data_IF_344511179887
#
_entry.id   IF_344511179887
#
_cell.length_a   1.000
_cell.length_b   1.000
_cell.length_c   1.000
_cell.angle_alpha   90.00
_cell.angle_beta   90.00
_cell.angle_gamma   90.00
#
_symmetry.space_group_name_H-M   'P 1'
#
loop_
_entity.id
_entity.type
_entity.pdbx_description
1 polymer ?
#
# COMPACT_ATOMS: atom_id res chain seq x y z
N UNK A 1 -48.02 -37.52 -50.16
CA UNK A 1 -47.45 -38.67 -49.64
C UNK A 1 -45.86 -38.39 -49.50
N UNK A 2 -45.31 -37.39 -48.95
CA UNK A 2 -43.81 -37.88 -48.19
C UNK A 2 -42.80 -38.32 -48.77
N UNK A 3 -41.87 -37.96 -48.81
CA UNK A 3 -40.74 -37.34 -48.02
C UNK A 3 -39.60 -36.66 -48.26
N UNK A 4 -38.88 -35.56 -47.88
CA UNK A 4 -37.68 -34.97 -48.18
C UNK A 4 -36.60 -35.68 -48.08
N UNK A 5 -35.61 -35.45 -48.70
CA UNK A 5 -33.86 -35.55 -48.39
C UNK A 5 -32.82 -34.30 -48.80
N UNK A 6 -32.14 -33.79 -48.02
CA UNK A 6 -30.70 -33.20 -47.66
C UNK A 6 -30.06 -32.68 -49.10
N UNK A 7 -29.83 -31.39 -49.27
CA UNK A 7 -29.42 -30.71 -49.28
C UNK A 7 -27.64 -30.37 -48.28
N UNK A 8 -26.57 -30.45 -49.10
CA UNK A 8 -25.25 -29.81 -48.42
C UNK A 8 -24.62 -28.73 -48.06
N UNK A 9 -25.18 -28.36 -47.01
CA UNK A 9 -24.55 -27.11 -46.08
C UNK A 9 -23.08 -27.52 -45.81
N UNK A 10 -22.22 -26.41 -46.79
CA UNK A 10 -20.94 -26.24 -46.35
C UNK A 10 -20.89 -25.01 -45.34
N UNK A 11 -20.05 -25.50 -44.04
CA UNK A 11 -19.62 -24.98 -43.46
C UNK A 11 -18.35 -23.44 -44.07
N UNK A 12 -18.00 -22.27 -42.97
CA UNK A 12 -17.09 -21.29 -43.61
C UNK A 12 -16.05 -21.62 -42.40
N UNK A 13 -14.94 -21.61 -43.34
CA UNK A 13 -13.87 -22.47 -42.71
C UNK A 13 -13.38 -20.85 -42.35
N UNK A 14 -12.89 -20.68 -40.98
CA UNK A 14 -12.28 -19.53 -40.63
C UNK A 14 -10.58 -19.93 -40.35
N UNK A 15 -10.02 -18.94 -41.30
CA UNK A 15 -8.28 -18.79 -41.25
C UNK A 15 -8.08 -18.42 -40.38
N UNK A 16 -7.13 -19.19 -39.62
CA UNK A 16 -6.32 -18.48 -38.38
C UNK A 16 -4.98 -17.95 -38.91
N UNK A 17 -5.36 -16.72 -38.62
CA UNK A 17 -4.17 -15.38 -38.74
C UNK A 17 -3.52 -15.60 -37.54
N UNK A 18 -2.41 -16.69 -37.25
CA UNK A 18 -1.53 -16.68 -35.89
C UNK A 18 0.11 -16.43 -36.63
N UNK A 19 0.31 -15.35 -37.08
CA UNK A 19 1.95 -14.52 -37.17
C UNK A 19 2.33 -13.50 -36.80
N UNK A 20 1.90 -13.31 -35.48
CA UNK A 20 2.15 -11.77 -34.88
C UNK A 20 3.26 -11.98 -33.34
N UNK A 21 3.63 -13.07 -33.02
CA UNK A 21 4.09 -13.75 -31.77
C UNK A 21 5.44 -13.60 -31.05
N UNK A 22 5.97 -13.95 -32.68
CA UNK A 22 7.62 -14.25 -32.33
C UNK A 22 8.28 -12.97 -32.16
N UNK A 23 8.41 -12.07 -32.74
CA UNK A 23 9.31 -10.50 -32.97
C UNK A 23 9.07 -9.34 -31.45
N UNK A 24 8.00 -9.81 -30.79
CA UNK A 24 8.08 -9.56 -29.73
C UNK A 24 8.61 -9.87 -28.09
N UNK A 25 8.57 -11.40 -28.61
CA UNK A 25 9.25 -11.62 -27.31
C UNK A 25 11.04 -11.58 -27.05
N UNK A 26 11.53 -11.16 -28.82
CA UNK A 26 13.06 -10.73 -28.95
C UNK A 26 13.06 -9.69 -28.39
N UNK A 27 12.24 -8.24 -28.48
CA UNK A 27 12.30 -7.11 -28.40
C UNK A 27 12.42 -6.92 -27.12
N UNK A 28 10.85 -7.30 -25.83
CA UNK A 28 11.77 -7.57 -25.10
C UNK A 28 12.49 -8.40 -23.79
N UNK A 29 13.41 -9.52 -24.83
CA UNK A 29 14.15 -9.67 -23.94
C UNK A 29 15.28 -9.01 -24.23
N UNK A 30 15.61 -7.73 -25.75
CA UNK A 30 16.43 -7.06 -25.52
C UNK A 30 15.96 -5.63 -24.78
N UNK A 31 14.56 -5.23 -24.26
CA UNK A 31 14.67 -4.29 -23.33
C UNK A 31 14.68 -4.84 -21.52
N UNK A 32 14.37 -5.58 -21.50
CA UNK A 32 15.31 -6.45 -20.28
C UNK A 32 16.74 -6.31 -19.96
N UNK A 33 17.58 -6.52 -20.88
CA UNK A 33 18.95 -6.44 -21.38
C UNK A 33 19.10 -5.17 -20.93
N UNK A 34 18.66 -4.03 -21.72
CA UNK A 34 18.81 -2.33 -21.90
C UNK A 34 18.45 -2.19 -20.29
N UNK A 35 17.52 -2.28 -19.78
CA UNK A 35 16.87 -1.75 -18.22
C UNK A 35 17.81 -2.43 -16.80
N UNK A 36 18.59 -3.92 -17.17
CA UNK A 36 19.44 -4.24 -16.14
C UNK A 36 21.16 -3.84 -16.43
N UNK A 37 21.62 -3.35 -17.80
CA UNK A 37 22.48 -2.43 -18.28
C UNK A 37 22.75 -1.29 -17.01
N UNK A 38 21.19 -0.61 -17.22
CA UNK A 38 21.33 0.99 -16.91
C UNK A 38 20.79 0.67 -15.43
N UNK A 39 20.71 -0.48 -15.02
CA UNK A 39 20.39 -0.58 -13.09
C UNK A 39 21.83 -0.79 -12.91
N UNK A 40 22.40 -1.11 -13.76
CA UNK A 40 24.42 -1.46 -12.93
C UNK A 40 25.08 -0.73 -13.52
N UNK A 41 24.77 0.51 -14.33
CA UNK A 41 25.32 1.66 -14.52
C UNK A 41 25.29 2.72 -13.43
N UNK A 42 24.01 2.56 -12.74
CA UNK A 42 23.70 3.47 -11.67
C UNK A 42 24.19 2.47 -10.46
N UNK A 43 24.25 1.64 -10.68
CA UNK A 43 24.89 1.07 -9.06
C UNK A 43 26.66 1.06 -9.05
N UNK A 44 27.26 1.43 -10.72
CA UNK A 44 28.74 1.29 -10.73
C UNK A 44 29.24 2.60 -9.74
N UNK A 45 28.66 3.21 -9.25
CA UNK A 45 29.08 4.82 -8.19
C UNK A 45 29.29 4.02 -6.75
N UNK A 46 28.91 2.97 -6.46
CA UNK A 46 29.27 1.65 -5.38
C UNK A 46 30.39 0.91 -5.73
N UNK A 47 30.79 0.44 -7.01
CA UNK A 47 31.60 -0.47 -7.04
C UNK A 47 32.81 -0.54 -6.62
N UNK A 48 33.57 -1.58 -5.98
CA UNK A 48 34.25 -1.24 -5.23
C UNK A 48 35.68 -1.29 -6.18
N UNK A 49 36.38 -0.02 -6.39
CA UNK A 49 37.78 -0.13 -7.17
C UNK A 49 38.81 0.36 -5.78
N UNK A 50 40.08 -0.41 -6.44
CA UNK A 50 41.30 -0.20 -5.77
C UNK A 50 41.67 0.89 -4.84
N UNK A 51 40.89 2.43 -5.32
CA UNK A 51 41.04 3.61 -4.51
C UNK A 51 40.36 3.64 -3.52
N UNK A 52 39.13 3.14 -3.61
CA UNK A 52 37.98 3.01 -2.15
C UNK A 52 37.84 1.85 -1.54
N UNK A 53 38.28 0.84 -1.92
CA UNK A 53 38.44 -0.55 -1.20
C UNK A 53 38.89 -0.86 0.23
N UNK A 54 40.37 0.27 0.61
CA UNK A 54 40.35 0.47 1.89
C UNK A 54 39.47 1.31 2.96
N UNK A 55 38.86 2.18 2.55
CA UNK A 55 37.28 2.98 3.11
C UNK A 55 35.99 1.89 3.22
N UNK A 56 35.97 1.27 1.70
CA UNK A 56 34.73 0.39 2.53
C UNK A 56 35.29 -0.70 3.14
N UNK A 57 36.33 -1.29 3.69
CA UNK A 57 36.75 -2.36 4.01
C UNK A 57 37.05 -1.54 5.97
N UNK A 58 36.88 -0.71 5.99
CA UNK A 58 36.63 0.23 7.60
C UNK A 58 35.82 0.59 7.88
N UNK A 59 34.52 0.95 6.64
CA UNK A 59 33.31 1.19 6.65
C UNK A 59 32.58 -0.24 7.33
N UNK A 60 32.67 -1.35 6.92
CA UNK A 60 31.93 -2.44 6.74
C UNK A 60 32.54 -3.25 8.42
N UNK A 61 33.87 -2.99 8.75
CA UNK A 61 34.18 -4.03 9.68
C UNK A 61 34.72 -2.77 10.63
N UNK A 62 34.43 -1.77 10.56
CA UNK A 62 34.53 -0.87 11.73
C UNK A 62 33.50 0.11 11.37
N UNK A 63 32.15 -0.10 11.08
CA UNK A 63 30.84 0.54 11.47
C UNK A 63 31.44 1.98 12.35
N UNK A 64 31.37 3.19 11.92
CA UNK A 64 31.23 4.37 12.69
C UNK A 64 30.05 4.15 13.16
N UNK A 65 29.59 3.54 14.14
CA UNK A 65 28.31 4.51 14.51
C UNK A 65 28.39 6.01 14.33
N UNK A 66 27.75 6.72 13.49
CA UNK A 66 27.12 7.85 13.66
C UNK A 66 26.23 7.96 14.55
N UNK A 67 26.31 8.18 15.73
CA UNK A 67 25.19 8.48 16.78
C UNK A 67 24.58 9.82 16.37
N UNK A 68 23.57 9.34 15.29
CA UNK A 68 22.53 9.81 14.97
C UNK A 68 21.66 9.14 15.76
N UNK A 69 21.52 8.55 16.65
CA UNK A 69 20.19 8.63 17.58
C UNK A 69 21.25 8.55 18.94
N UNK A 70 20.97 9.76 19.58
CA UNK A 70 21.22 10.00 21.29
C UNK A 70 22.36 10.86 21.64
N UNK A 71 22.99 11.72 21.13
CA UNK A 71 24.51 12.34 21.78
C UNK A 71 24.32 13.61 21.52
N UNK A 72 23.22 14.48 21.77
CA UNK A 72 23.41 16.30 22.05
C UNK A 72 22.43 16.53 22.92
N UNK A 73 21.88 15.34 24.12
CA UNK A 73 21.26 15.74 25.64
C UNK A 73 22.62 16.97 25.97
N UNK A 74 22.24 18.22 25.55
CA UNK A 74 22.74 19.60 26.43
C UNK A 74 22.01 19.28 27.45
N UNK A 75 22.55 19.33 29.06
CA UNK A 75 21.92 18.81 30.17
C UNK A 75 20.91 20.39 30.07
N UNK A 76 20.67 21.82 29.63
CA UNK A 76 19.87 22.45 29.47
C UNK A 76 18.42 22.48 29.10
N UNK A 77 18.40 21.60 28.27
CA UNK A 77 16.89 21.30 27.68
C UNK A 77 16.03 20.08 28.55
N UNK A 78 16.53 19.71 29.36
CA UNK A 78 15.85 17.98 29.85
C UNK A 78 14.24 18.37 30.35
N UNK A 79 14.34 19.53 30.46
CA UNK A 79 12.79 20.53 31.56
C UNK A 79 11.95 20.38 29.76
N UNK A 80 12.37 20.80 28.79
CA UNK A 80 11.81 21.14 27.52
C UNK A 80 11.41 19.85 26.91
N UNK A 81 12.50 18.86 27.26
CA UNK A 81 12.27 17.17 26.48
C UNK A 81 11.00 16.65 27.60
N UNK A 82 11.08 16.86 28.42
CA UNK A 82 10.14 16.50 29.35
C UNK A 82 8.61 16.89 29.31
N UNK A 83 8.76 18.16 28.73
CA UNK A 83 7.61 18.72 28.44
C UNK A 83 7.06 18.24 27.12
N UNK A 84 8.20 18.00 26.58
CA UNK A 84 7.42 17.50 24.71
C UNK A 84 7.15 15.97 25.36
N UNK A 85 7.46 15.13 25.84
CA UNK A 85 7.21 14.11 25.83
C UNK A 85 6.13 13.97 27.07
N UNK A 86 5.38 15.14 27.69
CA UNK A 86 4.30 14.82 28.44
C UNK A 86 3.17 15.26 27.38
N UNK A 87 3.83 15.58 26.37
CA UNK A 87 2.74 16.24 25.73
C UNK A 87 1.58 15.26 24.70
N UNK A 88 3.54 14.41 24.26
CA UNK A 88 3.10 12.97 23.38
C UNK A 88 2.15 12.22 24.14
N UNK A 89 2.58 11.75 25.16
CA UNK A 89 1.55 11.12 26.00
C UNK A 89 0.32 11.43 26.25
N UNK A 90 0.22 12.72 26.63
CA UNK A 90 -1.24 13.18 26.93
C UNK A 90 -2.21 13.30 25.44
N UNK A 91 -1.24 13.17 24.32
CA UNK A 91 -1.68 13.23 22.74
C UNK A 91 -2.26 11.55 22.35
N UNK A 92 -1.57 11.00 22.63
CA UNK A 92 -1.39 9.58 22.85
C UNK A 92 -3.32 9.30 23.84
N UNK A 93 -3.50 9.94 24.81
CA UNK A 93 -4.21 9.30 25.79
C UNK A 93 -5.69 9.83 25.47
N UNK A 94 -5.92 10.97 24.53
CA UNK A 94 -6.78 11.24 23.92
C UNK A 94 -6.67 11.11 22.54
N UNK A 95 -6.01 10.32 21.80
CA UNK A 95 -5.83 9.79 20.58
C UNK A 95 -6.95 8.28 21.07
N UNK A 96 -8.34 8.63 20.23
CA UNK A 96 -8.90 6.60 19.71
C UNK A 96 -7.87 5.72 19.96
N UNK A 97 -7.73 4.57 21.01
CA UNK A 97 -7.37 3.50 20.87
C UNK A 97 -7.18 2.82 19.20
N UNK A 98 -8.58 3.58 18.50
CA UNK A 98 -8.37 2.65 16.91
C UNK A 98 -7.57 3.45 16.55
N UNK A 99 -6.18 3.23 16.02
CA UNK A 99 -5.26 3.17 14.36
C UNK A 99 -5.61 4.21 13.79
N UNK A 100 -5.80 5.36 14.11
CA UNK A 100 -6.20 6.73 13.14
C UNK A 100 -4.76 6.93 13.04
N UNK A 101 -3.40 7.34 13.83
CA UNK A 101 -2.39 7.79 13.72
C UNK A 101 -1.47 7.08 13.05
N UNK A 102 -1.33 6.16 12.27
CA UNK A 102 -0.09 5.52 10.98
C UNK A 102 0.67 6.60 10.42
N UNK A 103 -0.94 7.53 9.60
CA UNK A 103 -0.62 7.99 8.59
C UNK A 103 0.74 9.45 8.90
N UNK A 104 0.60 9.54 10.22
CA UNK A 104 1.64 10.78 10.62
C UNK A 104 2.89 9.86 10.73
N UNK A 105 3.35 9.18 10.47
CA UNK A 105 4.77 8.04 10.47
C UNK A 105 5.02 8.36 9.88
N UNK A 106 4.50 8.51 8.52
CA UNK A 106 5.43 8.38 6.89
C UNK A 106 6.38 9.60 6.29
N UNK A 107 6.89 10.57 7.28
CA UNK A 107 7.91 11.46 7.01
C UNK A 107 9.24 11.28 7.71
N UNK A 108 9.41 10.13 8.33
CA UNK A 108 10.27 9.55 8.85
C UNK A 108 10.58 8.39 8.05
N UNK A 109 10.81 8.63 6.64
CA UNK A 109 11.41 7.70 5.45
C UNK A 109 12.45 6.55 6.41
N UNK A 110 12.28 5.64 5.86
CA UNK A 110 13.40 4.51 5.73
C UNK A 110 13.17 3.52 7.09
N UNK A 111 13.25 2.40 6.51
CA UNK A 111 13.30 0.76 7.48
C UNK A 111 12.01 0.19 7.23
N UNK A 112 10.72 0.17 6.39
CA UNK A 112 9.98 -0.94 5.50
C UNK A 112 10.27 -2.13 5.18
N UNK A 113 11.67 -1.91 4.21
CA UNK A 113 12.14 -2.85 3.73
C UNK A 113 12.74 -3.93 4.18
N UNK A 114 13.21 -4.14 5.59
CA UNK A 114 13.42 -5.07 6.33
C UNK A 114 12.59 -6.12 6.66
N UNK A 115 11.33 -6.02 7.04
CA UNK A 115 10.06 -6.68 7.28
C UNK A 115 9.55 -7.38 5.55
N UNK A 116 9.91 -6.54 4.40
CA UNK A 116 9.25 -7.27 3.46
C UNK A 116 9.80 -8.38 2.84
N UNK A 117 11.29 -8.79 3.27
CA UNK A 117 12.51 -9.47 3.10
C UNK A 117 12.16 -10.79 3.97
N UNK A 118 11.27 -11.03 4.57
CA UNK A 118 11.19 -12.02 5.98
C UNK A 118 9.55 -12.78 5.43
N UNK A 119 9.07 -12.00 4.74
CA UNK A 119 7.39 -12.49 4.59
C UNK A 119 7.61 -13.28 2.93
N UNK A 120 7.73 -14.76 2.69
CA UNK A 120 8.24 -15.24 1.61
C UNK A 120 7.54 -14.62 -0.17
N UNK A 121 8.08 -14.58 -0.83
CA UNK A 121 7.32 -14.20 -2.26
C UNK A 121 6.04 -14.20 -2.87
N UNK A 122 5.27 -14.84 -2.04
CA UNK A 122 3.69 -14.58 -2.42
C UNK A 122 3.25 -12.94 -2.13
N UNK A 123 3.89 -12.43 -1.51
CA UNK A 123 3.32 -11.26 -0.72
C UNK A 123 3.78 -10.02 -1.92
N UNK A 124 3.14 -9.96 -2.95
CA UNK A 124 3.22 -8.72 -3.72
C UNK A 124 3.00 -7.04 -3.50
N UNK A 125 2.34 -7.65 -2.23
CA UNK A 125 1.40 -6.37 -1.71
C UNK A 125 2.59 -5.97 -0.97
N UNK A 126 2.85 -4.05 -0.83
CA UNK A 126 3.48 -3.59 0.31
C UNK A 126 2.94 -3.61 1.56
N UNK A 127 3.33 -3.54 2.66
CA UNK A 127 2.51 -4.12 3.95
C UNK A 127 1.70 -2.36 4.16
N UNK A 128 2.15 -1.14 3.45
CA UNK A 128 1.08 0.04 3.98
C UNK A 128 0.22 -0.42 2.92
N UNK A 129 0.21 -1.07 1.70
CA UNK A 129 -1.03 -1.39 1.16
C UNK A 129 -2.05 -2.29 1.73
N UNK A 130 -1.31 -3.66 1.70
CA UNK A 130 -2.09 -3.95 3.20
C UNK A 130 -2.81 -3.20 4.23
N UNK A 131 -1.96 -2.52 5.00
CA UNK A 131 -2.48 -2.12 6.35
C UNK A 131 -3.69 -1.08 5.79
N UNK A 132 -3.50 -0.47 4.38
CA UNK A 132 -4.89 0.46 3.81
C UNK A 132 -5.62 -0.44 3.81
N UNK A 133 -5.87 -1.15 3.27
CA UNK A 133 -6.75 -2.84 3.09
C UNK A 133 -7.66 -2.92 4.39
N UNK A 134 -6.84 -3.36 5.24
CA UNK A 134 -7.69 -3.60 6.45
C UNK A 134 -8.02 -2.78 7.42
N UNK A 135 -7.23 -1.38 6.99
CA UNK A 135 -8.10 -0.09 8.01
C UNK A 135 -9.47 0.02 6.66
N UNK A 136 -9.57 -0.07 5.37
CA UNK A 136 -10.97 0.27 4.92
C UNK A 136 -11.87 -0.96 5.13
N UNK A 137 -11.59 -2.05 5.24
CA UNK A 137 -12.67 -3.00 5.66
C UNK A 137 -12.63 -2.91 7.04
N UNK A 138 -12.18 -2.78 8.09
CA UNK A 138 -12.30 -2.32 9.62
C UNK A 138 -13.17 -1.20 9.75
N UNK A 139 -12.85 -0.21 9.08
CA UNK A 139 -13.60 0.98 9.40
C UNK A 139 -14.62 1.38 8.25
N UNK A 140 -15.07 0.49 7.24
CA UNK A 140 -16.15 0.40 6.16
C UNK A 140 -15.93 2.02 5.55
N UNK A 141 -14.70 2.43 5.15
CA UNK A 141 -14.41 3.41 4.65
C UNK A 141 -13.22 3.03 3.02
N UNK A 142 -13.03 4.33 2.07
CA UNK A 142 -12.59 4.26 1.17
C UNK A 142 -11.20 4.51 1.41
N UNK A 143 -10.40 4.66 0.34
CA UNK A 143 -8.73 4.93 0.40
C UNK A 143 -8.81 6.37 0.40
N UNK A 144 -9.71 7.07 0.17
CA UNK A 144 -10.10 8.77 0.88
C UNK A 144 -10.54 9.23 2.13
N UNK A 145 -10.40 8.08 2.84
CA UNK A 145 -11.23 8.14 4.51
C UNK A 145 -12.79 8.66 4.44
N UNK A 146 -13.21 8.42 3.05
CA UNK A 146 -14.96 8.48 3.15
C UNK A 146 -16.01 7.14 3.15
N UNK A 147 -16.62 7.06 3.96
CA UNK A 147 -17.74 6.33 4.20
C UNK A 147 -18.13 5.42 2.71
N UNK A 148 -17.81 3.85 2.84
CA UNK A 148 -18.37 3.26 1.92
C UNK A 148 -19.76 3.77 1.25
N UNK A 149 -19.84 3.25 0.52
CA UNK A 149 -21.48 3.35 -0.16
C UNK A 149 -22.70 2.53 0.59
N UNK A 150 -22.10 1.08 1.23
CA UNK A 150 -23.08 0.04 1.73
C UNK A 150 -23.57 0.88 2.89
N UNK A 151 -22.58 1.65 3.95
CA UNK A 151 -21.91 2.31 5.32
C UNK A 151 -23.26 3.70 4.69
N UNK A 152 -23.46 4.11 4.09
CA UNK A 152 -24.07 5.25 3.36
C UNK A 152 -25.97 4.65 3.49
N UNK A 153 -25.39 3.64 2.69
CA UNK A 153 -27.34 3.38 2.43
C UNK A 153 -27.49 2.32 3.65
N UNK A 154 -26.86 1.46 4.52
CA UNK A 154 -27.48 1.14 5.44
C UNK A 154 -27.87 2.32 6.75
N UNK A 155 -26.96 3.44 6.80
CA UNK A 155 -27.08 4.46 7.76
C UNK A 155 -28.57 5.52 7.52
N UNK A 156 -28.81 5.25 6.21
CA UNK A 156 -29.74 6.23 5.50
C UNK A 156 -31.40 5.37 5.67
N UNK A 157 -31.09 3.64 5.66
CA UNK A 157 -31.95 3.34 6.27
C UNK A 157 -32.79 3.38 7.51
N UNK A 158 -31.17 3.67 8.56
CA UNK A 158 -31.73 3.84 9.85
C UNK A 158 -32.60 4.82 10.46
N UNK A 159 -31.58 5.89 9.34
CA UNK A 159 -32.61 7.58 9.48
C UNK A 159 -33.92 7.47 9.47
N UNK A 160 -34.24 6.80 8.22
CA UNK A 160 -35.26 6.95 7.37
C UNK A 160 -36.37 6.15 8.83
N UNK A 161 -36.27 4.81 9.40
CA UNK A 161 -36.92 4.05 10.36
C UNK A 161 -37.33 4.96 11.24
N UNK A 162 -36.11 5.73 11.65
CA UNK A 162 -36.53 6.00 13.27
C UNK A 162 -37.33 7.54 12.86
N UNK A 163 -37.04 8.47 11.67
CA UNK A 163 -38.18 9.66 11.32
C UNK A 163 -39.46 8.81 11.15
N UNK A 164 -39.34 7.58 10.55
CA UNK A 164 -41.24 7.22 10.37
C UNK A 164 -41.62 6.44 11.95
N UNK A 165 -40.87 6.50 12.64
CA UNK A 165 -41.45 5.80 14.07
C UNK A 165 -41.38 7.17 15.01
N UNK A 166 -40.62 8.20 14.97
CA UNK A 166 -40.78 9.46 15.87
C UNK A 166 -42.14 10.24 15.10
N UNK A 167 -42.47 10.15 14.08
CA UNK A 167 -43.58 10.57 13.24
C UNK A 167 -44.80 10.20 13.66
N UNK A 168 -44.57 8.47 14.18
CA UNK A 168 -45.94 7.78 14.79
C UNK A 168 -46.22 8.10 15.91
N UNK A 169 -44.93 8.22 17.05
CA UNK A 169 -44.80 8.56 18.43
C UNK A 169 -45.75 10.25 18.47
N UNK A 170 -45.30 10.96 17.40
CA UNK A 170 -46.18 12.27 17.78
C UNK A 170 -47.29 12.36 17.22
N UNK A 171 -48.00 11.42 16.55
CA UNK A 171 -49.38 11.30 16.04
C UNK A 171 -50.30 10.70 17.20
N UNK A 172 -49.62 9.69 17.81
CA UNK A 172 -50.23 9.00 19.25
C UNK A 172 -50.04 9.89 20.12
N UNK A 173 -49.16 11.13 20.18
CA UNK A 173 -49.40 11.99 21.46
C UNK A 173 -50.46 12.82 21.21
N UNK A 174 -50.62 13.10 19.96
CA UNK A 174 -51.97 14.17 20.31
C UNK A 174 -53.26 13.59 19.83
N UNK A 175 -53.23 12.55 20.23
CA UNK A 175 -54.81 11.98 20.84
C UNK A 175 -55.19 12.14 22.29
#
# INVERSE_FOLDING_TARGET
MLTPVAGPSRLPTLGLTAKRLASSKAKARHDAKMRALISIYHQSDRFISPENLENVIDETFAPKQSMAFGSQISQTNKDAEYNALASIIQKRKEAPKFLTNIDERTDLGEDTSIFASAMGAAWKESPQERMRRVREALLGTNAKGQPSWEVLKENAGRVRRQVDEDAKEHARSSQ
#
